data_IF_797479663997
#
_entry.id   IF_797479663997
#
_cell.length_a   1.000
_cell.length_b   1.000
_cell.length_c   1.000
_cell.angle_alpha   90.00
_cell.angle_beta   90.00
_cell.angle_gamma   90.00
#
_symmetry.space_group_name_H-M   'P 1'
#
loop_
_entity.id
_entity.type
_entity.pdbx_description
1 polymer ?
#
# COMPACT_ATOMS: atom_id res chain seq x y z
N UNK A 1 0.80 -38.68 56.55
CA UNK A 1 -0.17 -38.40 55.44
C UNK A 1 -0.26 -37.48 54.83
N UNK A 2 -0.48 -36.33 56.16
CA UNK A 2 -0.57 -34.67 56.12
C UNK A 2 0.41 -34.30 55.20
N UNK A 3 1.87 -34.11 55.35
CA UNK A 3 2.67 -33.83 55.19
C UNK A 3 3.11 -33.90 53.38
N UNK A 4 2.16 -35.18 52.65
CA UNK A 4 2.56 -35.51 51.42
C UNK A 4 1.61 -35.01 50.73
N UNK A 5 0.41 -34.55 51.43
CA UNK A 5 -0.64 -33.80 50.64
C UNK A 5 -0.08 -32.51 50.27
N UNK A 6 0.24 -31.63 50.93
CA UNK A 6 0.83 -30.37 51.14
C UNK A 6 2.01 -30.40 50.39
N UNK A 7 2.97 -31.24 49.70
CA UNK A 7 4.07 -31.12 49.27
C UNK A 7 3.36 -31.38 47.12
N UNK A 8 2.39 -32.57 47.54
CA UNK A 8 1.76 -32.46 46.30
C UNK A 8 0.51 -31.29 45.51
N UNK A 9 0.16 -30.69 46.30
CA UNK A 9 -0.35 -29.46 46.59
C UNK A 9 0.42 -28.06 46.32
N UNK A 10 1.51 -27.85 46.31
CA UNK A 10 3.13 -27.07 46.34
C UNK A 10 3.24 -27.43 44.84
N UNK A 11 3.48 -28.86 44.85
CA UNK A 11 4.26 -29.00 43.40
C UNK A 11 2.86 -28.56 42.25
N UNK A 12 1.80 -28.86 42.50
CA UNK A 12 0.49 -28.64 41.41
C UNK A 12 0.66 -27.18 41.11
N UNK A 13 0.47 -26.44 42.29
CA UNK A 13 0.41 -24.62 42.47
C UNK A 13 1.51 -24.12 41.46
N UNK A 14 2.74 -24.45 41.97
CA UNK A 14 3.93 -24.93 41.27
C UNK A 14 3.70 -24.74 39.83
N UNK A 15 3.44 -25.88 39.25
CA UNK A 15 3.27 -25.80 38.04
C UNK A 15 2.42 -25.23 37.09
N UNK A 16 1.22 -24.77 37.65
CA UNK A 16 -0.07 -23.86 36.74
C UNK A 16 0.68 -22.33 37.05
N UNK A 17 1.60 -21.80 37.95
CA UNK A 17 2.55 -20.56 37.49
C UNK A 17 3.25 -20.29 36.36
N UNK A 18 4.02 -21.33 36.21
CA UNK A 18 5.09 -21.93 35.01
C UNK A 18 4.30 -21.60 33.87
N UNK A 19 2.92 -22.26 33.73
CA UNK A 19 2.62 -22.59 32.76
C UNK A 19 1.95 -20.65 31.65
N UNK A 20 1.66 -20.05 32.99
CA UNK A 20 0.96 -18.83 33.07
C UNK A 20 1.91 -17.88 32.43
N UNK A 21 2.95 -18.16 33.28
CA UNK A 21 4.18 -16.68 33.00
C UNK A 21 4.85 -17.21 31.31
N UNK A 22 4.85 -18.16 30.67
CA UNK A 22 5.27 -19.01 30.18
C UNK A 22 4.37 -18.25 28.81
N UNK A 23 2.64 -18.61 28.68
CA UNK A 23 1.97 -18.28 28.33
C UNK A 23 1.93 -16.87 27.79
N UNK A 24 2.41 -15.88 29.31
CA UNK A 24 2.34 -14.53 28.69
C UNK A 24 3.66 -13.85 28.16
N UNK A 25 4.27 -14.49 28.00
CA UNK A 25 5.47 -14.24 27.37
C UNK A 25 5.55 -14.41 25.53
N UNK A 26 5.26 -14.87 25.90
CA UNK A 26 4.86 -16.05 24.20
C UNK A 26 3.75 -14.80 23.55
N UNK A 27 2.94 -14.33 23.97
CA UNK A 27 1.64 -13.51 23.75
C UNK A 27 2.33 -11.92 23.70
N UNK A 28 3.01 -11.32 24.56
CA UNK A 28 3.73 -10.21 24.60
C UNK A 28 4.69 -10.27 23.12
N UNK A 29 5.87 -11.52 23.07
CA UNK A 29 6.48 -11.45 22.19
C UNK A 29 5.35 -11.05 20.70
N UNK A 30 4.78 -11.95 20.10
CA UNK A 30 3.94 -11.43 19.68
C UNK A 30 3.04 -10.42 19.13
N UNK A 31 2.66 -10.00 20.04
CA UNK A 31 2.28 -8.30 20.13
C UNK A 31 3.19 -7.48 19.80
N UNK A 32 4.15 -7.72 20.30
CA UNK A 32 5.60 -6.58 19.94
C UNK A 32 5.79 -6.92 18.30
N UNK A 33 5.59 -8.38 17.62
CA UNK A 33 6.64 -8.86 16.77
C UNK A 33 5.51 -8.07 15.50
N UNK A 34 3.56 -8.32 15.87
CA UNK A 34 2.97 -7.56 14.97
C UNK A 34 3.28 -6.04 15.01
N UNK A 35 3.53 -5.40 16.35
CA UNK A 35 3.25 -3.73 16.32
C UNK A 35 4.67 -3.47 15.57
N UNK A 36 5.74 -4.14 15.62
CA UNK A 36 7.11 -4.01 14.81
C UNK A 36 6.62 -4.39 13.22
N UNK A 37 6.52 -5.10 12.95
CA UNK A 37 5.43 -5.04 11.47
C UNK A 37 4.65 -3.94 11.20
N UNK A 38 3.49 -3.69 11.88
CA UNK A 38 2.69 -2.74 11.70
C UNK A 38 3.50 -1.03 11.41
N UNK A 39 4.36 -1.47 12.38
CA UNK A 39 5.11 0.06 12.10
C UNK A 39 6.19 0.35 10.59
N UNK A 40 6.13 -0.88 9.97
CA UNK A 40 7.03 -0.83 8.64
C UNK A 40 6.42 -0.78 7.91
N UNK A 41 4.87 -1.13 7.86
CA UNK A 41 3.87 -1.17 6.93
C UNK A 41 3.51 -0.04 7.02
N UNK A 42 2.91 1.03 8.03
CA UNK A 42 2.46 2.63 8.17
C UNK A 42 3.85 3.35 7.70
N UNK A 43 5.52 3.10 7.13
CA UNK A 43 5.77 3.69 6.39
C UNK A 43 5.90 4.12 5.40
N UNK A 44 4.31 3.96 4.04
CA UNK A 44 4.09 4.51 3.06
C UNK A 44 3.42 6.03 3.25
N UNK A 45 3.63 6.72 4.51
CA UNK A 45 2.43 8.06 4.44
C UNK A 45 2.10 8.45 2.54
N UNK A 46 1.18 8.22 2.37
CA UNK A 46 0.46 8.73 1.03
C UNK A 46 0.02 10.16 1.34
N UNK A 47 0.20 11.06 0.92
CA UNK A 47 0.56 12.04 0.58
C UNK A 47 -1.12 12.30 0.84
N UNK A 48 -1.92 13.60 1.50
CA UNK A 48 -2.72 14.50 1.82
C UNK A 48 -3.49 14.86 0.66
N UNK A 49 -1.98 15.17 -0.16
CA UNK A 49 -2.64 16.44 -1.69
C UNK A 49 -3.58 15.01 -2.80
N UNK A 50 -4.13 16.19 -2.76
CA UNK A 50 -5.23 15.15 -4.00
C UNK A 50 -5.17 16.12 -5.09
N UNK A 51 -5.12 15.40 -6.43
CA UNK A 51 -4.54 16.37 -7.43
C UNK A 51 -6.02 14.99 -8.89
N UNK A 52 -6.66 15.77 -9.63
CA UNK A 52 -7.17 15.21 -10.57
C UNK A 52 -6.73 15.62 -11.97
N UNK A 53 -6.81 14.13 -12.70
CA UNK A 53 -5.77 14.40 -13.99
C UNK A 53 -6.74 15.18 -15.07
N UNK A 54 -7.90 15.54 -14.90
CA UNK A 54 -8.25 16.66 -15.51
C UNK A 54 -7.67 18.13 -15.18
N UNK A 55 -7.09 18.08 -14.08
CA UNK A 55 -6.81 19.43 -14.05
C UNK A 55 -5.11 19.62 -14.73
N UNK A 56 -5.07 18.45 -15.54
CA UNK A 56 -3.66 18.58 -16.31
C UNK A 56 -3.87 18.40 -17.67
N UNK A 57 -5.59 18.37 -18.18
CA UNK A 57 -5.72 18.49 -19.13
C UNK A 57 -6.60 16.87 -19.74
N UNK A 58 -6.81 15.91 -18.81
CA UNK A 58 -7.32 14.69 -19.47
C UNK A 58 -8.73 14.71 -19.70
N UNK A 59 -8.84 14.44 -20.85
CA UNK A 59 -10.19 14.42 -21.49
C UNK A 59 -11.39 13.16 -21.14
N UNK A 60 -10.81 12.18 -20.96
CA UNK A 60 -11.40 10.73 -21.04
C UNK A 60 -12.40 10.51 -21.86
N UNK A 61 -12.17 10.88 -23.31
CA UNK A 61 -12.89 10.54 -24.25
C UNK A 61 -12.97 9.27 -24.93
N UNK A 62 -12.22 8.84 -25.16
CA UNK A 62 -11.26 7.58 -25.14
C UNK A 62 -10.70 7.41 -26.48
N UNK A 63 -10.33 8.70 -27.06
CA UNK A 63 -10.27 8.77 -28.62
C UNK A 63 -8.65 9.32 -28.66
N UNK A 64 -9.13 10.54 -27.97
CA UNK A 64 -7.77 11.55 -27.35
C UNK A 64 -6.30 10.67 -26.39
N UNK A 65 -5.28 10.91 -26.40
CA UNK A 65 -4.26 10.37 -26.17
C UNK A 65 -3.99 11.20 -24.64
N UNK A 66 -3.88 10.72 -23.94
CA UNK A 66 -4.65 11.54 -22.34
C UNK A 66 -3.30 11.45 -21.69
N UNK A 67 -2.16 10.49 -22.48
CA UNK A 67 -1.15 10.12 -21.09
C UNK A 67 0.01 10.91 -20.72
N UNK A 68 0.05 12.18 -22.02
CA UNK A 68 0.94 13.82 -21.43
C UNK A 68 -0.23 14.60 -19.87
N UNK A 69 -0.94 14.10 -19.95
CA UNK A 69 -1.70 14.49 -18.72
C UNK A 69 -1.54 13.59 -17.53
N UNK A 70 -1.26 12.38 -17.61
CA UNK A 70 -0.98 11.16 -16.99
C UNK A 70 0.50 11.44 -16.27
N UNK A 71 1.49 11.97 -17.39
CA UNK A 71 2.63 12.40 -17.20
C UNK A 71 3.05 13.73 -16.19
N UNK A 72 2.08 14.84 -16.85
CA UNK A 72 2.47 15.68 -15.48
C UNK A 72 1.57 16.16 -14.15
N UNK A 73 0.42 15.13 -14.14
CA UNK A 73 -0.03 14.27 -12.60
C UNK A 73 0.75 14.16 -11.96
N UNK A 74 1.88 12.55 -12.31
CA UNK A 74 3.08 12.03 -11.87
C UNK A 74 4.02 12.89 -11.51
N UNK A 75 4.32 14.05 -12.88
CA UNK A 75 6.04 15.09 -12.10
C UNK A 75 4.96 15.78 -11.13
N UNK A 76 4.24 16.48 -10.83
CA UNK A 76 3.36 17.37 -10.00
C UNK A 76 3.56 16.40 -8.59
N UNK A 77 2.95 15.13 -8.65
CA UNK A 77 2.83 13.89 -7.12
C UNK A 77 4.22 14.09 -6.88
N UNK A 78 5.58 14.26 -7.97
CA UNK A 78 7.37 13.57 -7.62
C UNK A 78 7.23 14.77 -6.83
N UNK A 79 7.06 16.03 -7.76
CA UNK A 79 7.76 17.34 -7.09
C UNK A 79 7.09 17.52 -5.62
N UNK A 80 5.99 16.98 -5.03
CA UNK A 80 5.35 17.60 -3.56
C UNK A 80 5.66 16.56 -2.65
N UNK A 81 6.49 15.55 -3.37
CA UNK A 81 7.11 14.33 -2.44
C UNK A 81 5.87 13.23 -2.07
N UNK A 82 4.93 13.31 -3.37
CA UNK A 82 3.26 12.05 -3.00
C UNK A 82 2.59 12.93 -2.92
N UNK A 83 1.09 11.85 -3.50
CA UNK A 83 0.06 12.77 -3.77
C UNK A 83 -1.33 11.36 -4.30
N UNK A 84 -2.21 11.64 -3.27
CA UNK A 84 -3.20 10.82 -4.13
C UNK A 84 -3.92 11.30 -5.68
N UNK A 85 -3.66 11.03 -6.62
CA UNK A 85 -4.41 11.17 -7.90
C UNK A 85 -5.71 10.86 -8.41
N UNK A 86 -6.77 11.36 -8.55
CA UNK A 86 -8.08 10.73 -8.79
C UNK A 86 -8.30 10.83 -10.35
N UNK A 87 -8.53 9.69 -10.95
CA UNK A 87 -9.12 9.56 -11.81
C UNK A 87 -10.38 9.40 -12.04
N UNK A 88 -11.25 10.63 -12.59
CA UNK A 88 -12.47 10.42 -13.01
C UNK A 88 -13.83 9.62 -13.61
N UNK A 89 -14.67 9.91 -13.68
CA UNK A 89 -14.88 9.08 -14.78
C UNK A 89 -15.33 9.49 -16.19
N UNK A 90 -14.85 8.24 -16.94
CA UNK A 90 -14.65 8.63 -18.79
C UNK A 90 -13.79 7.39 -18.96
N UNK A 91 -13.58 7.45 -20.17
CA UNK A 91 -12.51 6.39 -20.78
C UNK A 91 -10.83 7.07 -21.47
N UNK A 92 -9.95 7.09 -20.79
CA UNK A 92 -8.64 7.58 -20.65
C UNK A 92 -7.90 6.58 -22.01
N UNK A 93 -7.77 7.12 -23.01
CA UNK A 93 -6.64 6.48 -23.85
C UNK A 93 -5.14 7.35 -23.79
N UNK A 94 -4.48 5.97 -23.31
CA UNK A 94 -2.75 6.01 -23.39
C UNK A 94 -2.16 5.95 -24.41
N UNK A 95 -1.31 6.12 -24.93
CA UNK A 95 -0.35 5.78 -25.63
C UNK A 95 1.24 5.64 -25.37
N UNK A 96 1.50 4.58 -24.18
CA UNK A 96 2.55 4.30 -23.32
C UNK A 96 2.41 4.20 -21.98
N UNK A 97 3.26 3.90 -21.27
CA UNK A 97 3.03 2.87 -19.97
C UNK A 97 3.17 4.35 -19.24
N UNK A 98 2.44 4.02 -17.64
CA UNK A 98 2.68 5.27 -16.66
C UNK A 98 3.90 4.87 -16.13
N UNK A 99 4.05 5.79 -15.94
CA UNK A 99 5.64 5.74 -14.59
C UNK A 99 4.94 6.20 -13.11
N UNK A 100 4.73 5.24 -12.12
CA UNK A 100 4.56 5.72 -11.18
C UNK A 100 5.67 6.11 -10.42
N UNK A 101 5.89 7.38 -9.73
CA UNK A 101 6.50 7.84 -8.73
C UNK A 101 6.02 7.63 -7.14
N UNK A 102 7.19 7.40 -5.96
CA UNK A 102 7.17 7.01 -5.34
C UNK A 102 6.15 7.99 -4.03
N UNK A 103 5.24 7.49 -3.02
CA UNK A 103 4.00 7.99 -2.30
C UNK A 103 3.03 8.48 -3.05
N UNK A 104 2.86 7.78 -4.10
CA UNK A 104 1.45 7.92 -5.13
C UNK A 104 0.68 7.09 -5.13
N UNK A 105 -0.73 7.26 -4.73
CA UNK A 105 -1.93 6.60 -4.71
C UNK A 105 -2.61 7.07 -5.93
N UNK A 106 -2.85 6.15 -7.37
CA UNK A 106 -3.52 6.30 -8.67
C UNK A 106 -4.72 5.61 -7.92
N UNK A 107 -6.17 6.27 -7.43
CA UNK A 107 -7.89 6.16 -7.45
C UNK A 107 -8.20 6.04 -8.72
N UNK A 108 -9.14 5.51 -9.15
CA UNK A 108 -10.26 5.05 -10.52
C UNK A 108 -11.25 5.40 -9.67
N UNK A 109 -12.02 6.00 -10.06
CA UNK A 109 -13.01 6.56 -9.80
C UNK A 109 -14.39 5.51 -10.30
N UNK A 110 -15.70 5.38 -10.01
CA UNK A 110 -16.66 4.28 -10.12
C UNK A 110 -16.60 4.88 -12.22
N UNK A 111 -17.16 4.13 -12.77
CA UNK A 111 -17.25 4.51 -14.17
C UNK A 111 -15.40 4.93 -14.99
N UNK A 112 -14.30 4.91 -14.33
CA UNK A 112 -12.89 5.46 -15.12
C UNK A 112 -12.71 4.21 -15.22
N UNK A 113 -12.03 4.63 -16.72
CA UNK A 113 -11.10 3.03 -17.32
C UNK A 113 -10.02 4.32 -18.26
N UNK A 114 -9.51 3.40 -18.17
CA UNK A 114 -8.24 3.51 -18.76
C UNK A 114 -8.14 2.21 -19.57
N UNK A 115 -7.77 3.11 -20.89
CA UNK A 115 -7.50 2.22 -22.05
C UNK A 115 -5.98 2.27 -22.86
N UNK A 116 -5.19 0.99 -23.08
CA UNK A 116 -3.81 1.18 -23.39
C UNK A 116 -4.01 1.37 -25.00
N UNK A 117 -3.26 1.56 -25.99
CA UNK A 117 -2.65 1.75 -27.33
C UNK A 117 -2.50 0.53 -27.77
N UNK A 118 -3.22 -0.27 -28.37
CA UNK A 118 -2.86 -1.79 -28.91
C UNK A 118 -1.19 -1.50 -29.95
N UNK A 119 -1.21 -0.56 -30.13
CA UNK A 119 0.53 -0.10 -30.85
C UNK A 119 1.93 -0.31 -30.04
N UNK A 120 2.62 -1.35 -30.45
CA UNK A 120 3.74 -2.06 -29.72
C UNK A 120 5.01 -1.04 -29.66
N UNK A 121 4.99 -0.10 -30.58
CA UNK A 121 5.98 1.36 -30.88
C UNK A 121 5.64 2.37 -29.95
N UNK A 122 4.39 2.57 -28.91
CA UNK A 122 4.31 3.11 -27.68
C UNK A 122 5.35 2.63 -26.82
N UNK A 123 5.29 1.24 -26.52
CA UNK A 123 6.06 0.76 -25.03
C UNK A 123 7.31 0.47 -25.44
N UNK A 124 7.83 0.41 -26.49
CA UNK A 124 9.48 0.24 -26.92
C UNK A 124 10.76 1.42 -26.96
N UNK A 125 11.49 1.30 -26.21
CA UNK A 125 12.34 -0.17 -25.52
C UNK A 125 11.44 -0.52 -24.08
N UNK A 126 11.45 -1.70 -23.86
CA UNK A 126 10.76 -2.00 -22.63
C UNK A 126 11.86 -2.49 -21.55
N UNK A 127 13.05 -1.94 -22.17
CA UNK A 127 13.99 -1.96 -21.19
C UNK A 127 15.25 -1.09 -21.41
N UNK A 128 15.43 0.40 -20.46
CA UNK A 128 16.39 1.04 -20.95
C UNK A 128 17.24 0.12 -19.94
N UNK A 129 18.40 0.26 -20.68
CA UNK A 129 19.98 0.43 -20.30
C UNK A 129 20.41 1.47 -20.11
N UNK A 130 20.78 1.97 -18.75
CA UNK A 130 21.57 3.28 -18.40
C UNK A 130 22.65 3.35 -18.34
#
# INVERSE_FOLDING_TARGET
>A
MRIILYAFLFVLLGFQKISADTFRSIESERINKRDSLLSIITGAKISDNIISITDFGAIGDGVRNDKPAFDKAMQSAAKQGGAHIIVPPGTFLLKGPIHFVSNVCLELMDGAIIKFDSNPKYYLPLVKTS
#
